data_IF_565621642709
#
_entry.id   IF_565621642709
#
_cell.length_a   1.000
_cell.length_b   1.000
_cell.length_c   1.000
_cell.angle_alpha   90.00
_cell.angle_beta   90.00
_cell.angle_gamma   90.00
#
_symmetry.space_group_name_H-M   'P 1'
#
loop_
_entity.id
_entity.type
_entity.pdbx_description
1 polymer ?
#
# COMPACT_ATOMS: atom_id res chain seq x y z
N UNK A 1 2.27 -15.50 0.48
CA UNK A 1 1.89 -14.06 0.17
C UNK A 1 0.48 -13.53 0.06
N UNK A 2 -0.31 -12.81 1.01
CA UNK A 2 -2.03 -12.32 0.44
C UNK A 2 -1.97 -11.51 0.86
N UNK A 3 -1.95 -10.58 -0.72
CA UNK A 3 -2.67 -9.41 -1.11
C UNK A 3 -3.87 -9.45 -0.31
N UNK A 4 -4.80 -9.98 0.49
CA UNK A 4 -5.76 -9.93 1.24
C UNK A 4 -4.92 -9.63 3.02
N UNK A 5 -3.93 -10.54 3.58
CA UNK A 5 -3.55 -9.66 4.51
C UNK A 5 -3.24 -8.39 4.40
N UNK A 6 -2.64 -7.56 3.94
CA UNK A 6 -2.01 -6.04 3.58
C UNK A 6 -3.42 -5.33 3.62
N UNK A 7 -4.11 -5.76 2.52
CA UNK A 7 -5.81 -4.57 2.78
C UNK A 7 -6.17 -5.01 3.69
N UNK A 8 -6.66 -6.34 4.72
CA UNK A 8 -7.18 -6.42 6.09
C UNK A 8 -6.65 -5.41 6.26
N UNK A 9 -5.29 -5.48 6.80
CA UNK A 9 -4.28 -4.23 8.13
C UNK A 9 -4.88 -2.92 7.57
N UNK A 10 -4.76 -2.60 6.32
CA UNK A 10 -4.52 -1.06 5.83
C UNK A 10 -6.42 -0.55 5.90
N UNK A 11 -7.05 -1.86 6.05
CA UNK A 11 -8.78 -1.50 6.21
C UNK A 11 -8.54 -1.45 7.83
N UNK A 12 -8.28 -2.54 8.58
CA UNK A 12 -8.35 -2.49 10.24
C UNK A 12 -7.56 -1.03 10.62
N UNK A 13 -6.23 -0.10 9.88
CA UNK A 13 -6.06 0.76 10.35
C UNK A 13 -6.57 2.11 9.96
N UNK A 14 -7.33 2.35 9.25
CA UNK A 14 -8.51 3.18 8.29
C UNK A 14 -9.11 3.08 9.73
N UNK A 15 -9.90 2.45 10.51
CA UNK A 15 -10.94 2.58 11.54
C UNK A 15 -11.06 2.33 12.71
N UNK A 16 -9.73 1.84 13.06
CA UNK A 16 -9.67 1.37 14.09
C UNK A 16 -9.19 2.38 15.27
N UNK A 17 -9.06 3.15 16.29
CA UNK A 17 -8.01 4.32 16.68
C UNK A 17 -6.98 3.47 17.63
N UNK A 18 -7.07 1.88 17.99
CA UNK A 18 -5.91 1.37 18.71
C UNK A 18 -5.17 0.66 17.63
N UNK A 19 -5.57 0.54 16.68
CA UNK A 19 -4.34 -0.29 15.51
C UNK A 19 -3.82 1.14 15.18
N UNK A 20 -4.21 2.60 14.97
CA UNK A 20 -3.80 3.60 14.70
C UNK A 20 -2.92 4.05 15.88
N UNK A 21 -3.08 3.90 17.13
CA UNK A 21 -2.26 4.46 18.25
C UNK A 21 -1.11 3.62 17.90
N UNK A 22 -1.41 2.06 17.65
CA UNK A 22 -0.10 0.99 18.31
C UNK A 22 0.55 1.20 16.81
N UNK A 23 0.36 1.70 15.82
CA UNK A 23 0.97 1.95 14.32
C UNK A 23 1.97 3.20 14.30
N UNK A 24 1.44 4.29 15.12
CA UNK A 24 1.90 5.71 15.54
C UNK A 24 3.07 5.50 16.36
N UNK A 25 2.77 4.37 17.41
CA UNK A 25 3.96 4.33 18.75
C UNK A 25 5.08 3.74 17.71
N UNK A 26 5.02 3.05 16.36
CA UNK A 26 6.32 2.66 16.25
C UNK A 26 7.11 1.70 16.26
N UNK A 27 8.21 1.23 16.19
CA UNK A 27 9.19 0.63 16.97
C UNK A 27 8.54 -0.99 17.18
N UNK A 28 8.99 -1.31 18.12
CA UNK A 28 8.56 -2.78 18.72
C UNK A 28 6.73 -2.65 18.93
N UNK A 29 6.49 -2.28 18.84
CA UNK A 29 4.76 -2.03 19.02
C UNK A 29 4.36 -2.10 17.76
N UNK A 30 4.63 -1.15 17.08
CA UNK A 30 4.37 -1.27 15.46
C UNK A 30 5.01 -2.99 14.43
N UNK A 31 5.96 -3.41 14.71
CA UNK A 31 6.19 -4.83 14.46
C UNK A 31 6.01 -5.67 14.81
N UNK A 32 4.98 -5.69 16.12
CA UNK A 32 4.53 -6.99 17.02
C UNK A 32 2.92 -7.09 16.26
N UNK A 33 2.30 -5.72 15.76
CA UNK A 33 1.59 -5.30 15.41
C UNK A 33 0.93 -6.24 14.29
N UNK A 34 2.51 -5.52 13.16
CA UNK A 34 2.29 -6.37 11.69
C UNK A 34 2.68 -7.87 11.78
N UNK A 35 3.26 -8.29 12.89
CA UNK A 35 3.69 -9.62 12.58
C UNK A 35 2.20 -10.75 13.33
N UNK A 36 0.79 -9.80 13.41
CA UNK A 36 -0.61 -11.20 13.66
C UNK A 36 -1.09 -10.95 12.23
N UNK A 37 -0.10 -10.84 11.07
CA UNK A 37 -0.73 -10.39 9.80
C UNK A 37 0.04 -11.35 8.78
N UNK A 38 -0.49 -12.07 7.96
CA UNK A 38 0.31 -12.98 6.77
C UNK A 38 0.67 -11.96 5.93
N UNK A 39 1.42 -11.20 6.30
CA UNK A 39 2.57 -10.28 5.73
C UNK A 39 4.37 -11.14 4.83
N UNK A 40 4.46 -11.02 4.10
CA UNK A 40 5.77 -10.84 3.81
C UNK A 40 6.44 -9.71 4.11
N UNK A 41 7.40 -9.83 3.40
CA UNK A 41 8.86 -8.63 4.30
C UNK A 41 8.83 -7.47 3.31
N UNK A 42 8.66 -7.92 2.25
CA UNK A 42 8.32 -6.81 1.12
C UNK A 42 6.64 -5.58 1.38
N UNK A 43 6.08 -6.24 2.02
CA UNK A 43 4.63 -5.87 2.19
C UNK A 43 5.01 -5.00 3.47
N UNK A 44 5.68 -5.69 4.94
CA UNK A 44 5.87 -5.01 5.84
C UNK A 44 6.70 -3.87 5.57
N UNK A 45 8.23 -4.23 5.02
CA UNK A 45 8.61 -2.84 4.49
C UNK A 45 7.86 -1.73 4.25
N UNK A 46 7.12 -2.19 3.28
CA UNK A 46 5.98 -1.05 2.43
C UNK A 46 5.18 0.08 3.22
N UNK A 47 4.58 -0.90 4.03
CA UNK A 47 3.41 -0.67 5.67
C UNK A 47 4.02 0.19 6.22
N UNK A 48 5.60 -0.20 6.77
CA UNK A 48 6.43 0.07 8.11
C UNK A 48 7.06 1.62 7.52
N UNK A 49 7.49 1.68 6.46
CA UNK A 49 7.50 2.88 5.87
C UNK A 49 6.71 4.03 5.72
N UNK A 50 5.54 3.66 5.07
CA UNK A 50 4.65 4.41 4.60
C UNK A 50 4.50 4.59 3.06
N UNK A 51 5.35 4.04 1.81
CA UNK A 51 5.54 4.07 0.88
C UNK A 51 3.94 3.84 0.37
N UNK A 52 3.56 4.47 0.07
CA UNK A 52 2.15 4.77 -0.89
C UNK A 52 2.59 4.08 -2.01
N UNK A 53 3.38 4.34 -3.21
CA UNK A 53 3.81 3.84 -4.06
C UNK A 53 4.19 2.75 -4.42
N UNK A 54 4.99 2.18 -3.67
CA UNK A 54 5.15 0.55 -3.14
C UNK A 54 3.63 -0.29 -2.72
N UNK A 55 3.07 0.15 -1.76
CA UNK A 55 1.93 -0.28 -1.43
C UNK A 55 0.49 -0.47 -2.96
N UNK A 56 0.70 0.73 -3.04
CA UNK A 56 0.02 0.41 -4.61
C UNK A 56 0.25 -0.48 -6.18
N UNK A 57 1.71 -1.01 -6.41
CA UNK A 57 2.10 -1.67 -7.37
C UNK A 57 2.01 -2.77 -6.37
N UNK A 58 2.49 -3.21 -5.34
CA UNK A 58 1.99 -4.64 -4.81
C UNK A 58 0.19 -5.09 -4.93
N UNK A 59 -0.33 -4.23 -5.39
CA UNK A 59 -1.78 -4.36 -5.45
C UNK A 59 -2.72 -4.16 -4.70
N UNK A 60 -2.50 -3.11 -3.47
CA UNK A 60 -3.24 -2.78 -2.52
C UNK A 60 -4.62 -1.80 -3.45
N UNK A 61 -5.58 -1.84 -2.76
CA UNK A 61 -7.11 -0.96 -3.38
C UNK A 61 -6.41 0.42 -2.84
N UNK A 62 -6.85 1.15 -3.93
CA UNK A 62 -6.68 2.80 -4.21
C UNK A 62 -7.20 3.40 -2.47
N UNK A 63 -8.50 2.58 -3.04
CA UNK A 63 -9.54 3.63 -1.80
C UNK A 63 -8.78 3.20 -0.40
N UNK A 64 -8.01 2.31 0.04
CA UNK A 64 -7.87 1.58 0.97
C UNK A 64 -6.40 3.02 1.38
N UNK A 65 -5.70 2.71 0.21
CA UNK A 65 -4.48 3.90 0.44
C UNK A 65 -5.07 5.39 0.73
N UNK A 66 -6.04 5.82 -0.17
CA UNK A 66 -6.57 7.42 0.33
C UNK A 66 -6.62 7.71 1.06
N UNK A 67 -7.38 6.74 2.55
CA UNK A 67 -7.66 6.85 3.64
C UNK A 67 -6.22 6.93 4.63
N UNK A 68 -5.55 5.94 4.30
CA UNK A 68 -4.25 5.71 4.81
C UNK A 68 -3.55 7.00 4.93
N UNK A 69 -3.42 7.31 3.68
CA UNK A 69 -2.47 8.63 2.81
C UNK A 69 -3.12 9.97 4.12
N UNK A 70 -3.87 10.30 4.77
CA UNK A 70 -4.23 11.43 5.87
C UNK A 70 -3.40 11.12 6.94
N UNK A 71 -3.34 9.73 7.49
CA UNK A 71 -2.69 8.79 8.68
C UNK A 71 -1.37 9.64 8.50
N UNK A 72 -0.49 9.40 7.20
CA UNK A 72 0.68 9.59 7.05
C UNK A 72 0.80 11.55 7.30
N UNK A 73 0.10 11.83 7.27
CA UNK A 73 0.19 13.87 7.34
C UNK A 73 0.24 14.03 5.57
N UNK A 74 0.20 12.78 4.44
CA UNK A 74 0.37 13.05 3.23
C UNK A 74 -0.91 13.90 2.71
N UNK A 75 -0.94 15.11 1.48
CA UNK A 75 -1.72 15.49 1.04
C UNK A 75 -2.19 15.23 -0.24
N UNK A 76 -3.39 14.92 -0.52
CA UNK A 76 -4.11 14.58 -1.75
C UNK A 76 -3.36 14.89 -3.19
N UNK A 77 -2.69 15.89 -3.73
CA UNK A 77 -1.64 15.60 -4.83
C UNK A 77 -0.47 15.15 -4.58
N UNK A 78 -0.15 14.92 -3.63
CA UNK A 78 1.33 14.24 -3.18
C UNK A 78 1.37 12.40 -3.03
N UNK A 79 -0.68 12.50 -2.69
CA UNK A 79 -0.90 10.77 -2.64
C UNK A 79 -1.25 10.25 -4.07
N UNK A 80 -1.37 11.13 -5.04
CA UNK A 80 -1.70 10.83 -6.66
C UNK A 80 -0.33 10.69 -7.19
N UNK A 81 0.49 11.80 -6.83
CA UNK A 81 2.04 11.27 -7.44
C UNK A 81 3.24 10.37 -6.88
N UNK A 82 3.04 10.09 -5.63
CA UNK A 82 3.24 8.87 -4.90
C UNK A 82 2.64 7.59 -5.63
N UNK A 83 1.60 7.13 -6.28
CA UNK A 83 1.16 6.28 -6.71
C UNK A 83 1.78 6.23 -8.02
N UNK A 84 2.42 7.15 -9.06
CA UNK A 84 2.86 7.45 -10.38
C UNK A 84 4.41 7.28 -10.28
N UNK A 85 4.58 7.73 -9.03
CA UNK A 85 6.21 7.43 -8.80
C UNK A 85 6.48 6.23 -8.55
N UNK A 86 5.28 5.57 -7.85
CA UNK A 86 5.55 3.99 -7.29
C UNK A 86 5.40 2.93 -8.66
N UNK A 87 5.02 3.64 -9.64
CA UNK A 87 4.96 2.63 -11.02
C UNK A 87 5.98 2.89 -11.76
N UNK A 88 6.52 3.99 -11.72
CA UNK A 88 8.01 4.69 -12.23
C UNK A 88 9.25 3.80 -11.62
N UNK A 89 9.17 3.47 -10.34
CA UNK A 89 10.27 3.14 -9.74
C UNK A 89 10.28 1.54 -9.45
N UNK A 90 9.15 0.74 -9.24
CA UNK A 90 8.40 -0.41 -9.05
C UNK A 90 8.51 -1.22 -9.53
N UNK A 91 7.61 -0.92 -10.98
CA UNK A 91 7.21 -1.35 -12.08
C UNK A 91 6.06 -1.58 -12.24
N UNK A 92 4.86 -1.99 -12.91
CA UNK A 92 3.69 -2.10 -13.12
C UNK A 92 2.83 -2.53 -11.76
N UNK A 93 1.69 -2.41 -11.81
CA UNK A 93 0.41 -2.66 -10.27
C UNK A 93 0.78 -4.40 -10.77
N UNK A 94 1.11 -5.24 -9.81
CA UNK A 94 1.00 -6.47 -9.72
C UNK A 94 0.01 -7.51 -9.43
N UNK A 95 -0.63 -6.90 -9.02
CA UNK A 95 -2.06 -7.71 -8.25
C UNK A 95 -3.38 -6.65 -8.16
N UNK A 96 -4.24 -7.50 -7.99
CA UNK A 96 -5.45 -6.61 -7.46
C UNK A 96 -6.33 -6.30 -8.76
N UNK A 97 -7.27 -5.08 -8.21
CA UNK A 97 -8.32 -4.40 -9.40
C UNK A 97 -7.26 -4.06 -10.72
N UNK A 98 -6.40 -2.96 -10.08
CA UNK A 98 -5.56 -1.94 -10.77
C UNK A 98 -4.31 -3.03 -11.53
N UNK A 99 -4.42 -4.33 -11.36
CA UNK A 99 -3.25 -5.10 -12.29
C UNK A 99 -2.77 -4.76 -13.24
N UNK A 100 -1.94 -4.05 -13.80
CA UNK A 100 -1.53 -3.83 -14.87
C UNK A 100 -0.83 -4.88 -15.79
N UNK A 101 -1.58 -5.63 -17.12
CA UNK A 101 -1.22 -6.71 -17.68
C UNK A 101 -0.62 -6.17 -19.05
N UNK A 102 -0.01 -5.00 -19.50
CA UNK A 102 0.47 -4.63 -20.57
C UNK A 102 1.48 -3.58 -19.63
N UNK A 103 2.72 -3.53 -20.35
CA UNK A 103 3.97 -2.52 -20.26
C UNK A 103 3.34 -1.12 -20.52
N UNK A 104 3.91 0.24 -19.71
CA UNK A 104 3.58 1.44 -19.79
C UNK A 104 3.73 1.69 -21.53
N UNK A 105 4.79 1.22 -22.19
CA UNK A 105 5.03 1.55 -23.20
C UNK A 105 4.24 0.27 -24.77
N UNK A 106 3.75 -0.71 -23.82
CA UNK A 106 2.80 -1.65 -24.93
C UNK A 106 1.45 -1.24 -25.47
N UNK A 107 1.44 -1.07 -26.85
CA UNK A 107 0.10 -1.30 -27.26
C UNK A 107 -0.55 -1.97 -26.90
N UNK A 108 -1.64 -2.03 -26.07
CA UNK A 108 -2.45 -3.47 -26.69
C UNK A 108 -3.04 -3.81 -27.95
N UNK A 109 -2.64 -5.08 -28.31
CA UNK A 109 -2.94 -5.27 -29.55
C UNK A 109 -4.04 -5.57 -29.62
N UNK A 110 -4.96 -4.81 -30.67
CA UNK A 110 -6.33 -4.95 -30.75
C UNK A 110 -7.60 -3.91 -31.11
N UNK A 111 -6.73 -2.47 -30.76
CA UNK A 111 -7.52 -1.26 -31.17
C UNK A 111 -6.92 -0.33 -32.01
#
# INVERSE_FOLDING_TARGET
MSLYAMQKFLFALNRDAEVQRRFGEGGDTRATLLAGYDLNDEEREAIGSGDIGKLYVLGCNGQLLMHFAPLLGVAWADYLEAMREGVRKYGPVRAGIYAMTTGTDEKVAGV
#
